data_IF_296726617407
#
_entry.id   IF_296726617407
#
_cell.length_a   1.000
_cell.length_b   1.000
_cell.length_c   1.000
_cell.angle_alpha   90.00
_cell.angle_beta   90.00
_cell.angle_gamma   90.00
#
_symmetry.space_group_name_H-M   'P 1'
#
loop_
_entity.id
_entity.type
_entity.pdbx_description
1 polymer ?
#
# COMPACT_ATOMS: atom_id res chain seq x y z
N UNK A 1 -6.69 39.14 8.78
CA UNK A 1 -5.19 38.67 8.65
C UNK A 1 -4.22 38.52 9.93
N UNK A 2 -4.40 37.38 10.37
CA UNK A 2 -3.11 37.09 11.62
C UNK A 2 -2.05 36.75 11.42
N UNK A 3 -0.92 37.37 11.15
CA UNK A 3 0.34 37.29 11.05
C UNK A 3 1.03 36.66 11.63
N UNK A 4 1.60 35.70 12.03
CA UNK A 4 2.39 34.63 12.69
C UNK A 4 3.62 34.28 12.41
N UNK A 5 4.66 35.03 13.22
CA UNK A 5 5.90 35.28 13.01
C UNK A 5 6.86 34.28 14.07
N UNK A 6 7.59 33.62 13.50
CA UNK A 6 8.60 32.66 13.99
C UNK A 6 9.86 33.19 13.70
N UNK A 7 10.44 33.39 14.81
CA UNK A 7 11.95 33.52 14.44
C UNK A 7 13.28 32.56 14.68
N UNK A 8 14.12 32.90 13.66
CA UNK A 8 15.19 31.45 13.35
C UNK A 8 16.25 32.41 13.89
N UNK A 9 17.26 31.55 14.65
CA UNK A 9 18.58 32.05 15.07
C UNK A 9 19.68 31.94 13.85
N UNK A 10 19.66 33.30 13.25
CA UNK A 10 21.16 32.99 12.52
C UNK A 10 23.02 33.02 12.77
N UNK A 11 23.67 32.54 12.83
CA UNK A 11 25.20 31.80 12.60
C UNK A 11 25.49 33.28 13.02
N UNK A 12 26.45 34.26 13.98
CA UNK A 12 26.51 35.12 14.15
C UNK A 12 28.24 34.90 12.97
N UNK A 13 28.47 36.40 12.55
CA UNK A 13 30.02 36.61 12.05
C UNK A 13 30.54 35.65 10.67
N UNK A 14 29.56 34.93 10.04
CA UNK A 14 29.41 34.75 8.81
C UNK A 14 28.73 35.08 7.98
N UNK A 15 29.95 35.37 6.91
CA UNK A 15 28.72 35.99 5.06
C UNK A 15 27.86 35.24 4.60
N UNK A 16 27.72 33.95 4.95
CA UNK A 16 26.67 33.43 4.41
C UNK A 16 26.19 31.91 5.37
N UNK A 17 24.74 31.72 5.67
CA UNK A 17 24.56 30.45 6.46
C UNK A 17 23.27 29.79 6.03
N UNK A 18 22.87 28.61 5.75
CA UNK A 18 22.09 27.68 5.48
C UNK A 18 21.17 27.26 6.56
N UNK A 19 20.00 27.54 6.38
CA UNK A 19 19.10 27.35 7.92
C UNK A 19 18.09 26.50 7.80
N UNK A 20 17.98 25.00 7.79
CA UNK A 20 16.92 23.96 7.78
C UNK A 20 16.09 24.23 9.14
N UNK A 21 14.51 24.71 8.68
CA UNK A 21 13.37 24.57 9.83
C UNK A 21 12.64 23.94 9.29
N UNK A 22 12.23 22.49 10.33
CA UNK A 22 10.79 21.76 10.42
C UNK A 22 9.39 22.80 10.94
N UNK A 23 8.78 23.34 9.88
CA UNK A 23 7.51 23.81 10.63
C UNK A 23 6.56 22.84 10.86
N UNK A 24 6.04 22.74 11.83
CA UNK A 24 4.53 22.17 12.14
C UNK A 24 3.39 23.20 12.17
N UNK A 25 2.52 22.51 11.28
CA UNK A 25 1.47 23.54 10.38
C UNK A 25 0.38 22.98 11.25
N UNK A 26 0.13 21.79 12.34
CA UNK A 26 -0.66 21.11 12.75
C UNK A 26 -1.62 22.20 13.51
N UNK A 27 -0.80 23.11 14.65
CA UNK A 27 -1.32 24.19 15.23
C UNK A 27 -1.93 25.42 14.62
N UNK A 28 -2.23 25.56 13.30
CA UNK A 28 -2.46 26.29 12.55
C UNK A 28 -4.37 26.15 12.17
N UNK A 29 -4.47 24.61 12.71
CA UNK A 29 -5.90 24.46 12.57
C UNK A 29 -6.50 24.63 10.88
N UNK A 30 -5.94 24.03 10.02
CA UNK A 30 -6.32 24.83 8.87
C UNK A 30 -7.66 23.76 8.30
N UNK A 31 -8.68 24.23 8.06
CA UNK A 31 -9.85 23.64 7.24
C UNK A 31 -9.15 23.10 5.67
N UNK A 32 -10.29 22.37 5.45
CA UNK A 32 -10.15 21.81 3.97
C UNK A 32 -10.11 22.40 2.87
N UNK A 33 -9.68 23.47 1.77
CA UNK A 33 -9.55 24.35 0.74
C UNK A 33 -8.81 25.78 1.19
N UNK A 34 -8.46 25.89 2.65
CA UNK A 34 -7.16 26.85 2.89
C UNK A 34 -6.35 26.88 2.28
N UNK A 35 -5.55 28.36 2.23
CA UNK A 35 -4.64 28.74 1.91
C UNK A 35 -3.75 29.62 2.64
N UNK A 36 -2.22 29.22 3.12
CA UNK A 36 -0.80 29.70 3.63
C UNK A 36 -0.14 30.12 2.87
N UNK A 37 0.15 31.66 3.03
CA UNK A 37 1.08 32.52 2.30
C UNK A 37 2.26 33.13 3.39
N UNK A 38 3.03 32.03 3.33
CA UNK A 38 4.72 32.25 3.83
C UNK A 38 6.22 33.34 3.19
N UNK A 39 6.70 34.04 3.65
CA UNK A 39 7.67 34.32 3.66
C UNK A 39 8.68 34.74 3.99
N UNK A 40 10.37 34.64 4.19
CA UNK A 40 11.22 34.57 5.20
C UNK A 40 11.16 36.45 5.00
N UNK A 41 11.88 36.87 6.23
CA UNK A 41 12.11 38.42 6.21
C UNK A 41 13.58 38.62 7.33
N UNK A 42 14.22 39.29 6.26
CA UNK A 42 15.64 39.19 7.20
C UNK A 42 15.79 40.85 7.49
N UNK A 43 16.36 41.21 8.62
CA UNK A 43 16.62 42.67 8.95
C UNK A 43 18.15 42.63 9.10
N UNK A 44 18.79 43.85 8.61
CA UNK A 44 20.57 43.18 8.47
C UNK A 44 20.57 44.61 10.12
N UNK A 45 21.96 44.93 10.12
CA UNK A 45 22.19 45.36 11.28
C UNK A 45 21.97 47.17 11.06
N UNK A 46 21.52 47.54 10.14
CA UNK A 46 21.38 49.39 10.08
C UNK A 46 20.06 49.17 9.81
N UNK A 47 18.85 48.10 10.16
CA UNK A 47 17.78 48.56 10.62
C UNK A 47 16.45 47.83 8.91
N UNK A 48 17.58 47.73 6.95
CA UNK A 48 16.79 47.31 6.56
C UNK A 48 16.38 45.99 6.38
N UNK A 49 15.07 46.03 5.62
CA UNK A 49 14.18 44.66 5.81
C UNK A 49 14.41 44.05 4.49
N UNK A 50 14.91 42.64 4.21
CA UNK A 50 14.59 42.34 2.94
C UNK A 50 13.91 41.44 3.19
N UNK A 51 13.02 41.03 2.24
CA UNK A 51 11.77 39.67 1.81
C UNK A 51 12.09 38.71 1.17
N UNK A 52 12.17 37.49 0.97
CA UNK A 52 11.65 36.41 0.14
C UNK A 52 10.80 36.65 -0.92
N UNK A 53 10.64 35.62 -1.60
CA UNK A 53 9.41 35.27 -2.43
C UNK A 53 8.62 34.98 -1.71
N UNK A 54 7.28 35.17 -2.33
CA UNK A 54 5.69 34.63 -0.97
C UNK A 54 6.06 33.08 -1.63
N UNK A 55 5.85 32.45 -1.23
CA UNK A 55 5.47 31.18 -1.33
C UNK A 55 4.20 30.83 -0.87
N UNK A 56 3.38 29.37 -1.19
CA UNK A 56 1.79 29.33 -0.84
C UNK A 56 1.75 27.97 -0.56
N UNK A 57 1.26 27.50 0.64
CA UNK A 57 1.17 26.14 1.08
C UNK A 57 -0.91 25.96 0.97
N UNK A 58 -0.91 25.19 0.24
CA UNK A 58 -2.54 24.46 0.06
C UNK A 58 -2.79 23.53 0.34
N UNK A 59 -3.74 24.00 1.49
CA UNK A 59 -4.41 22.69 1.99
C UNK A 59 -5.40 21.66 1.56
N UNK A 60 -5.40 20.56 0.75
CA UNK A 60 -6.62 20.17 -0.55
C UNK A 60 -8.13 20.29 0.48
N UNK A 61 -8.70 20.48 -0.64
CA UNK A 61 -10.23 20.16 -0.36
C UNK A 61 -10.76 18.78 -0.23
N UNK A 62 -11.87 18.45 0.43
CA UNK A 62 -12.27 17.23 0.82
C UNK A 62 -12.54 16.53 -0.82
N UNK A 63 -13.07 17.37 -1.80
CA UNK A 63 -13.33 16.28 -3.07
C UNK A 63 -11.62 15.96 -3.64
N UNK A 64 -11.06 16.56 -3.87
CA UNK A 64 -9.37 16.50 -4.19
C UNK A 64 -8.88 15.28 -3.19
N UNK A 65 -9.00 15.40 -2.19
CA UNK A 65 -8.19 14.21 -1.23
C UNK A 65 -9.08 12.81 -1.24
N UNK A 66 -10.57 12.86 -1.60
CA UNK A 66 -11.30 11.90 -2.08
C UNK A 66 -10.82 11.37 -3.48
N UNK A 67 -10.65 12.65 -4.28
CA UNK A 67 -10.23 11.75 -5.35
C UNK A 67 -8.81 11.03 -5.51
N UNK A 68 -7.84 11.48 -4.78
CA UNK A 68 -6.77 10.88 -4.24
C UNK A 68 -6.98 9.82 -3.37
N UNK A 69 -7.67 9.41 -2.77
CA UNK A 69 -7.78 7.86 -1.93
C UNK A 69 -8.47 7.09 -3.14
N UNK A 70 -9.69 7.77 -3.99
CA UNK A 70 -10.31 6.68 -4.60
C UNK A 70 -8.60 5.99 -5.93
N UNK A 71 -8.10 7.50 -6.69
CA UNK A 71 -6.57 6.70 -7.35
C UNK A 71 -6.26 6.19 -6.75
N UNK A 72 -5.56 5.80 -5.79
CA UNK A 72 -5.03 5.19 -4.90
C UNK A 72 -5.39 3.70 -5.08
N UNK A 73 -6.76 3.49 -4.68
CA UNK A 73 -7.54 2.42 -4.29
C UNK A 73 -7.66 1.26 -5.77
N UNK A 74 -8.04 2.37 -6.65
CA UNK A 74 -7.85 1.72 -7.96
C UNK A 74 -6.72 1.23 -8.40
N UNK A 75 -5.13 2.01 -7.99
CA UNK A 75 -3.96 1.15 -8.27
C UNK A 75 -4.07 -0.38 -7.74
N UNK A 76 -4.09 -0.50 -6.32
CA UNK A 76 -4.19 -1.44 -5.53
C UNK A 76 -4.88 -1.88 -6.20
N UNK A 77 -6.00 -1.76 -6.62
CA UNK A 77 -7.17 -3.01 -7.13
C UNK A 77 -6.79 -3.73 -8.28
N UNK A 78 -5.76 -3.00 -9.06
CA UNK A 78 -5.26 -3.17 -10.58
C UNK A 78 -4.31 -4.42 -10.02
N UNK A 79 -3.12 -3.49 -9.30
CA UNK A 79 -2.14 -4.23 -8.62
C UNK A 79 -2.50 -5.89 -8.33
N UNK A 80 -3.30 -5.98 -7.50
CA UNK A 80 -4.04 -6.67 -6.81
C UNK A 80 -4.14 -8.19 -7.92
N UNK A 81 -5.31 -7.90 -9.00
CA UNK A 81 -5.26 -8.34 -9.88
C UNK A 81 -4.59 -8.92 -10.86
N UNK A 82 -3.36 -8.20 -11.12
CA UNK A 82 -2.30 -8.69 -11.62
C UNK A 82 -1.37 -9.34 -10.80
N UNK A 83 -1.41 -9.49 -9.43
CA UNK A 83 -0.92 -10.69 -8.71
C UNK A 83 -1.68 -11.96 -9.22
N UNK A 84 -3.01 -11.39 -9.01
CA UNK A 84 -3.82 -12.67 -9.16
C UNK A 84 -3.41 -13.73 -10.27
N UNK A 85 -3.31 -13.23 -11.42
CA UNK A 85 -2.91 -13.55 -12.81
C UNK A 85 -1.84 -14.05 -12.59
N UNK A 86 -0.72 -13.69 -11.75
CA UNK A 86 0.91 -14.03 -12.45
C UNK A 86 0.63 -15.33 -11.33
N UNK A 87 -0.26 -15.49 -9.96
CA UNK A 87 -0.25 -16.23 -8.67
C UNK A 87 -0.39 -17.62 -9.65
N UNK A 88 -1.80 -17.41 -10.08
CA UNK A 88 -2.84 -18.94 -11.19
C UNK A 88 -1.86 -19.21 -11.90
N UNK A 89 -0.87 -18.52 -12.50
CA UNK A 89 0.11 -19.17 -13.52
C UNK A 89 1.07 -19.37 -13.18
N UNK A 90 1.94 -19.30 -11.95
CA UNK A 90 2.61 -20.13 -11.38
C UNK A 90 1.71 -21.59 -10.49
N UNK A 91 0.55 -21.03 -9.89
CA UNK A 91 0.26 -22.48 -9.74
C UNK A 91 0.05 -23.60 -11.03
N UNK A 92 -0.32 -23.23 -11.82
CA UNK A 92 -0.78 -23.95 -12.88
C UNK A 92 0.90 -24.92 -13.44
N UNK A 93 2.21 -23.88 -13.37
CA UNK A 93 2.84 -24.61 -13.54
C UNK A 93 3.39 -25.55 -12.38
N UNK A 94 3.09 -25.45 -11.12
CA UNK A 94 3.60 -25.92 -10.16
C UNK A 94 2.38 -27.31 -10.38
N UNK A 95 1.49 -27.54 -10.80
CA UNK A 95 0.25 -28.58 -11.04
C UNK A 95 1.33 -28.93 -12.10
N UNK A 96 1.57 -29.20 -13.23
CA UNK A 96 2.05 -29.80 -14.53
C UNK A 96 3.61 -30.24 -13.99
N UNK A 97 4.29 -29.69 -13.19
CA UNK A 97 5.38 -30.39 -12.46
C UNK A 97 5.15 -31.41 -11.50
N UNK A 98 4.17 -30.97 -10.63
CA UNK A 98 3.76 -31.75 -9.63
C UNK A 98 3.27 -33.48 -10.65
N UNK A 99 1.94 -33.18 -11.65
CA UNK A 99 1.80 -34.40 -12.27
C UNK A 99 2.70 -34.68 -13.07
N UNK A 100 4.05 -34.55 -13.26
CA UNK A 100 5.05 -35.49 -14.41
C UNK A 100 5.75 -35.92 -13.00
N UNK A 101 6.20 -35.43 -11.96
CA UNK A 101 7.07 -36.03 -10.51
C UNK A 101 6.10 -37.44 -10.19
N UNK A 102 4.30 -37.57 -10.21
CA UNK A 102 3.61 -38.44 -10.04
C UNK A 102 3.58 -39.60 -10.91
N UNK A 103 4.28 -38.92 -12.74
CA UNK A 103 4.03 -40.29 -13.63
C UNK A 103 5.36 -40.83 -13.54
N UNK A 104 6.31 -40.01 -14.05
CA UNK A 104 7.76 -40.26 -13.94
C UNK A 104 8.82 -41.05 -12.82
N UNK A 105 8.42 -40.39 -11.41
CA UNK A 105 9.01 -40.40 -10.18
C UNK A 105 10.30 -39.87 -9.79
N UNK A 106 10.49 -38.88 -11.00
CA UNK A 106 11.70 -38.23 -10.94
C UNK A 106 11.36 -36.91 -11.80
N UNK A 107 12.30 -35.61 -11.74
CA UNK A 107 12.38 -34.67 -12.23
C UNK A 107 13.78 -34.25 -13.14
N UNK A 108 13.54 -33.76 -14.76
CA UNK A 108 14.83 -33.40 -15.14
C UNK A 108 15.30 -32.13 -14.40
N UNK A 109 16.40 -31.63 -14.50
CA UNK A 109 17.25 -30.59 -14.47
C UNK A 109 16.23 -29.24 -14.49
N UNK A 110 15.50 -29.28 -15.92
CA UNK A 110 14.67 -28.35 -16.57
C UNK A 110 13.81 -28.06 -15.56
N UNK A 111 13.09 -29.28 -14.92
CA UNK A 111 11.89 -28.66 -14.26
C UNK A 111 12.35 -27.99 -13.07
N UNK A 112 13.47 -28.85 -12.31
CA UNK A 112 13.44 -28.18 -11.03
C UNK A 112 13.92 -26.60 -11.49
N UNK A 113 14.49 -26.54 -12.19
CA UNK A 113 14.85 -24.80 -12.70
C UNK A 113 13.82 -24.03 -12.07
N UNK A 114 12.63 -24.53 -13.40
CA UNK A 114 11.21 -24.26 -13.34
C UNK A 114 10.84 -24.05 -11.98
N UNK A 115 10.38 -25.05 -11.51
CA UNK A 115 10.42 -24.64 -10.06
C UNK A 115 11.06 -23.58 -8.91
N UNK A 116 12.01 -23.78 -8.83
CA UNK A 116 12.93 -22.86 -8.64
C UNK A 116 12.55 -21.10 -8.94
N UNK A 117 12.47 -20.98 -10.18
CA UNK A 117 11.65 -19.80 -10.87
C UNK A 117 10.21 -19.25 -10.30
N UNK A 118 9.53 -20.28 -9.90
CA UNK A 118 8.22 -20.49 -9.28
C UNK A 118 8.12 -19.66 -8.01
N UNK A 119 8.65 -20.46 -7.39
CA UNK A 119 9.70 -20.30 -5.95
C UNK A 119 10.07 -18.74 -5.81
N UNK A 120 10.47 -18.22 -5.97
CA UNK A 120 11.13 -17.16 -6.07
C UNK A 120 10.03 -16.10 -6.30
N UNK A 121 9.24 -16.33 -7.66
CA UNK A 121 7.66 -15.11 -8.09
C UNK A 121 7.11 -15.30 -7.16
N UNK A 122 6.75 -16.76 -6.25
CA UNK A 122 6.05 -16.40 -4.94
C UNK A 122 6.77 -16.03 -3.81
N UNK A 123 7.69 -15.96 -3.58
CA UNK A 123 8.68 -15.10 -2.66
C UNK A 123 8.13 -13.00 -2.89
N UNK A 124 7.84 -13.17 -4.41
CA UNK A 124 8.26 -11.75 -4.19
C UNK A 124 6.92 -11.04 -4.25
N UNK A 125 5.18 -12.43 -4.85
CA UNK A 125 4.22 -12.12 -4.31
C UNK A 125 3.54 -11.75 -2.96
N UNK A 126 4.49 -12.90 -2.35
CA UNK A 126 4.20 -12.48 -0.59
C UNK A 126 5.09 -11.28 -0.40
N UNK A 127 6.20 -10.71 -0.50
CA UNK A 127 6.48 -9.04 -0.30
C UNK A 127 5.51 -8.30 -0.90
N UNK A 128 4.69 -8.18 -1.96
CA UNK A 128 4.10 -7.62 -2.09
C UNK A 128 2.93 -7.31 -1.03
N UNK A 129 2.25 -8.47 -0.87
CA UNK A 129 1.29 -8.44 0.00
C UNK A 129 1.32 -8.08 1.74
N UNK A 130 2.95 -8.22 1.82
CA UNK A 130 3.24 -7.69 3.36
C UNK A 130 3.12 -6.57 3.45
N UNK A 131 4.18 -5.69 1.63
CA UNK A 131 4.08 -4.08 1.85
C UNK A 131 2.49 -3.49 1.49
N UNK A 132 1.30 -3.77 1.37
CA UNK A 132 0.24 -3.71 0.97
C UNK A 132 -0.48 -3.74 2.33
N UNK A 133 -0.08 -4.56 3.47
CA UNK A 133 -0.81 -5.04 4.65
C UNK A 133 0.09 -3.67 5.35
N UNK A 134 1.35 -3.34 5.17
CA UNK A 134 1.89 -2.18 5.95
C UNK A 134 1.33 -0.81 5.20
N UNK A 135 0.96 -0.87 4.30
CA UNK A 135 0.66 0.04 3.94
C UNK A 135 -1.15 0.74 4.65
N UNK A 136 -1.61 -0.50 4.32
CA UNK A 136 -3.23 0.05 4.96
C UNK A 136 -3.00 -0.06 6.38
N UNK A 137 -1.93 -0.83 6.98
CA UNK A 137 -2.25 -0.43 8.54
C UNK A 137 -1.69 1.27 8.70
N UNK A 138 -0.95 1.80 7.89
CA UNK A 138 -0.46 3.38 8.08
C UNK A 138 -1.48 3.79 7.65
N UNK A 139 -2.38 3.57 6.91
CA UNK A 139 -3.76 4.31 5.96
C UNK A 139 -4.65 4.72 7.58
N UNK A 140 -4.71 3.43 7.61
CA UNK A 140 -5.73 3.33 8.69
C UNK A 140 -5.17 4.26 10.11
N UNK A 141 -3.95 4.20 10.17
CA UNK A 141 -3.05 5.30 11.43
C UNK A 141 -4.01 6.45 11.45
N UNK A 142 -3.14 7.18 9.94
CA UNK A 142 -3.14 8.46 9.48
C UNK A 142 -4.82 8.56 9.62
N UNK A 143 -5.93 7.99 9.26
CA UNK A 143 -7.31 8.51 9.15
C UNK A 143 -7.72 8.46 10.78
N UNK A 144 -7.17 7.26 11.70
CA UNK A 144 -7.16 7.90 13.07
C UNK A 144 -6.94 8.94 13.46
N UNK A 145 -5.61 9.72 13.12
CA UNK A 145 -5.18 10.54 13.67
C UNK A 145 -5.63 12.63 12.77
N UNK A 146 -6.70 12.37 11.74
CA UNK A 146 -6.96 12.79 11.53
C UNK A 146 -8.49 13.25 11.99
N UNK A 147 -8.88 14.93 12.05
CA UNK A 147 -10.17 15.37 12.73
C UNK A 147 -11.50 14.98 12.14
N UNK A 148 -11.20 14.12 10.47
CA UNK A 148 -12.57 13.97 10.19
C UNK A 148 -12.15 12.59 9.14
N UNK A 149 -12.80 11.70 9.32
CA UNK A 149 -13.25 10.82 7.94
C UNK A 149 -14.46 9.52 8.95
N UNK A 150 -15.05 9.21 7.85
CA UNK A 150 -16.20 8.15 7.59
C UNK A 150 -15.85 7.05 8.62
N UNK A 151 -16.31 7.01 10.07
CA UNK A 151 -15.97 5.46 10.76
C UNK A 151 -16.16 4.13 9.40
N UNK A 152 -17.58 4.38 8.67
CA UNK A 152 -17.38 3.09 7.64
C UNK A 152 -16.13 2.71 7.01
N UNK A 153 -15.32 3.60 6.58
CA UNK A 153 -13.90 3.64 5.47
C UNK A 153 -12.82 3.09 6.49
N UNK A 154 -13.03 3.24 7.79
CA UNK A 154 -12.14 2.75 8.84
C UNK A 154 -12.28 1.23 9.06
N UNK A 155 -13.70 0.59 9.34
CA UNK A 155 -14.34 -0.59 9.46
C UNK A 155 -13.76 -1.03 8.49
N UNK A 156 -14.23 -1.04 7.02
CA UNK A 156 -13.98 -1.36 5.59
C UNK A 156 -12.44 -1.77 5.44
N UNK A 157 -11.15 -0.67 5.84
CA UNK A 157 -10.20 -0.98 5.62
C UNK A 157 -9.63 -2.08 6.58
N UNK A 158 -9.86 -1.83 8.38
CA UNK A 158 -10.08 -3.19 8.73
C UNK A 158 -10.35 -4.63 8.15
N UNK A 159 -11.66 -4.27 7.78
CA UNK A 159 -11.98 -5.68 7.47
C UNK A 159 -11.10 -6.46 6.27
N UNK A 160 -10.36 -5.63 5.40
CA UNK A 160 -9.41 -6.25 4.25
C UNK A 160 -8.10 -5.87 5.11
N UNK A 161 -8.10 -5.50 6.42
CA UNK A 161 -6.83 -6.02 7.08
C UNK A 161 -6.60 -7.47 7.60
N UNK A 162 -8.05 -7.65 8.21
CA UNK A 162 -8.31 -8.85 8.82
C UNK A 162 -7.91 -10.16 7.92
N UNK A 163 -8.72 -9.55 6.54
CA UNK A 163 -8.34 -10.72 5.37
C UNK A 163 -6.99 -11.04 5.78
N UNK A 164 -6.80 -10.34 5.19
CA UNK A 164 -4.88 -10.12 4.22
C UNK A 164 -4.00 -11.01 5.98
N UNK A 165 -4.72 -10.57 7.08
CA UNK A 165 -3.78 -11.43 7.74
C UNK A 165 -4.39 -12.93 8.33
N UNK A 166 -5.41 -13.12 7.99
CA UNK A 166 -6.44 -14.74 7.54
C UNK A 166 -5.54 -15.41 6.68
N UNK A 167 -4.97 -14.80 6.12
CA UNK A 167 -4.49 -15.52 4.78
C UNK A 167 -3.31 -15.87 5.08
N UNK A 168 -2.66 -15.98 5.96
CA UNK A 168 -1.30 -16.94 6.69
C UNK A 168 -0.54 -16.98 5.57
N UNK A 169 0.39 -15.68 5.55
CA UNK A 169 1.99 -15.40 4.58
C UNK A 169 2.56 -16.75 4.98
N UNK A 170 2.78 -16.99 6.42
CA UNK A 170 3.76 -17.82 7.14
C UNK A 170 3.68 -19.56 6.40
N UNK A 171 2.15 -19.85 6.66
CA UNK A 171 2.33 -21.27 6.18
C UNK A 171 2.67 -21.48 4.32
N UNK A 172 2.33 -20.17 3.99
CA UNK A 172 3.06 -20.39 2.52
C UNK A 172 4.75 -20.00 2.31
N UNK A 173 4.92 -19.37 3.29
CA UNK A 173 6.31 -19.08 3.66
C UNK A 173 7.07 -20.29 3.91
N UNK A 174 6.59 -20.96 4.98
CA UNK A 174 6.72 -22.60 5.45
C UNK A 174 6.85 -23.32 4.31
N UNK A 175 6.16 -23.45 3.21
CA UNK A 175 5.75 -24.76 2.38
C UNK A 175 6.79 -24.20 1.35
N UNK A 176 6.94 -23.21 0.83
CA UNK A 176 7.91 -22.59 -0.34
C UNK A 176 9.64 -22.88 0.40
N UNK A 177 10.12 -22.89 1.72
CA UNK A 177 11.09 -23.03 2.08
C UNK A 177 11.30 -24.54 2.05
N UNK A 178 10.27 -24.92 2.53
CA UNK A 178 9.99 -26.93 2.59
C UNK A 178 10.33 -27.78 1.50
N UNK A 179 9.83 -26.95 0.60
CA UNK A 179 9.65 -27.10 -1.08
C UNK A 179 11.30 -26.74 -1.63
N UNK A 180 12.18 -25.59 -1.22
CA UNK A 180 13.37 -25.63 -1.60
C UNK A 180 14.28 -26.31 -0.85
N UNK A 181 14.10 -27.20 0.63
CA UNK A 181 14.62 -27.99 0.56
C UNK A 181 14.71 -29.46 -0.02
N UNK A 182 13.62 -29.59 -0.37
CA UNK A 182 13.22 -31.16 -0.82
C UNK A 182 13.53 -30.96 -1.86
N UNK A 183 13.81 -30.03 -3.23
CA UNK A 183 14.47 -30.34 -4.44
C UNK A 183 15.69 -30.98 -4.08
N UNK A 184 16.49 -31.53 -3.68
CA UNK A 184 17.94 -32.12 -3.27
C UNK A 184 17.62 -33.13 -2.90
N UNK A 185 16.22 -33.33 -2.05
CA UNK A 185 15.97 -34.99 -1.29
C UNK A 185 15.09 -36.02 -2.45
N UNK A 186 14.64 -37.03 -1.80
CA UNK A 186 13.95 -37.99 -2.51
C UNK A 186 13.31 -37.44 -3.26
N UNK A 187 12.26 -38.34 -4.35
CA UNK A 187 11.07 -38.22 -5.20
C UNK A 187 9.91 -38.01 -4.15
N UNK A 188 9.94 -38.75 -3.23
CA UNK A 188 9.02 -38.80 -1.85
C UNK A 188 8.60 -37.48 -0.62
N UNK A 189 10.21 -36.88 -0.57
CA UNK A 189 9.94 -35.73 0.22
C UNK A 189 9.69 -34.53 -0.11
N UNK A 190 9.83 -34.48 -2.00
CA UNK A 190 9.48 -33.35 -3.09
C UNK A 190 8.13 -33.36 -2.89
N UNK A 191 7.78 -34.63 -3.28
CA UNK A 191 6.37 -34.72 -4.18
C UNK A 191 5.60 -34.59 -2.43
N UNK A 192 5.86 -34.78 -1.04
CA UNK A 192 4.96 -34.24 -0.19
C UNK A 192 5.27 -32.99 0.28
N UNK A 193 5.98 -32.29 -0.43
CA UNK A 193 7.02 -30.89 -0.19
C UNK A 193 5.44 -29.68 -1.27
N UNK A 194 5.24 -30.76 -2.35
CA UNK A 194 4.40 -30.09 -3.60
C UNK A 194 3.53 -30.02 -3.24
N UNK A 195 2.96 -31.37 -2.49
CA UNK A 195 1.49 -31.35 -2.25
C UNK A 195 1.00 -30.61 -1.08
N UNK A 196 1.42 -29.98 -0.11
CA UNK A 196 1.68 -28.70 1.16
C UNK A 196 1.99 -27.83 0.42
N UNK A 197 2.57 -27.33 -0.63
CA UNK A 197 2.42 -26.15 -1.30
C UNK A 197 1.39 -25.67 -1.85
N UNK A 198 0.93 -27.09 -2.92
CA UNK A 198 -0.17 -26.72 -3.80
C UNK A 198 -1.68 -26.55 -2.92
N UNK A 199 -1.49 -26.81 -1.56
CA UNK A 199 -3.02 -26.57 -0.62
C UNK A 199 -2.82 -24.91 -0.26
N UNK A 200 -1.35 -24.82 0.07
CA UNK A 200 -1.21 -23.42 0.67
C UNK A 200 -1.54 -22.25 -0.49
N UNK A 201 -1.15 -22.28 -1.62
CA UNK A 201 -1.25 -21.88 -2.57
C UNK A 201 -2.69 -21.68 -3.00
N UNK A 202 -3.30 -22.99 -3.42
CA UNK A 202 -4.88 -22.59 -3.36
C UNK A 202 -5.74 -21.85 -2.18
N UNK A 203 -5.07 -21.54 -1.53
CA UNK A 203 -5.83 -21.20 0.03
C UNK A 203 -5.57 -19.23 -0.70
N UNK A 204 -4.14 -19.23 -0.74
CA UNK A 204 -4.03 -17.88 -1.08
C UNK A 204 -4.55 -17.73 -2.41
N UNK A 205 -4.83 -18.24 -3.24
CA UNK A 205 -6.00 -17.84 -4.40
C UNK A 205 -6.96 -17.77 -3.98
N UNK A 206 -7.76 -18.63 -3.48
CA UNK A 206 -9.34 -17.95 -2.97
C UNK A 206 -9.19 -16.59 -1.97
N UNK A 207 -8.45 -16.56 -1.26
CA UNK A 207 -8.25 -15.52 -0.47
C UNK A 207 -7.89 -13.48 -1.37
N UNK A 208 -7.09 -13.81 -2.12
CA UNK A 208 -6.61 -13.12 -3.31
C UNK A 208 -8.30 -12.56 -4.06
N UNK A 209 -8.99 -13.85 -4.12
CA UNK A 209 -9.93 -13.85 -5.00
C UNK A 209 -11.62 -12.85 -3.49
N UNK A 210 -11.55 -13.34 -2.63
CA UNK A 210 -11.91 -12.52 -1.49
C UNK A 210 -11.94 -11.36 -1.65
N UNK A 211 -10.34 -10.75 -1.20
CA UNK A 211 -10.12 -9.24 -1.32
C UNK A 211 -10.63 -9.02 -2.32
N UNK A 212 -10.43 -8.71 -3.66
CA UNK A 212 -10.67 -8.36 -5.02
C UNK A 212 -12.30 -8.35 -4.90
N UNK A 213 -13.43 -9.19 -4.47
CA UNK A 213 -14.85 -9.21 -4.59
C UNK A 213 -15.16 -8.10 -3.38
N UNK A 214 -14.34 -7.63 -1.99
CA UNK A 214 -14.56 -6.69 -1.27
C UNK A 214 -14.46 -5.34 -1.73
N UNK A 215 -13.34 -5.39 -2.30
CA UNK A 215 -12.91 -3.79 -2.91
C UNK A 215 -13.73 -3.59 -3.92
N UNK A 216 -14.02 -4.51 -4.85
CA UNK A 216 -14.92 -4.16 -5.59
C UNK A 216 -16.54 -3.64 -5.46
N UNK A 217 -17.07 -4.35 -4.16
CA UNK A 217 -18.11 -4.05 -3.78
C UNK A 217 -18.15 -2.17 -3.11
N UNK A 218 -17.44 -2.41 -2.63
CA UNK A 218 -16.94 -0.92 -1.83
C UNK A 218 -16.89 0.12 -2.80
N UNK A 219 -16.16 0.30 -3.70
CA UNK A 219 -15.91 0.66 -5.29
C UNK A 219 -17.63 1.16 -6.27
N UNK A 220 -18.71 0.21 -6.05
CA UNK A 220 -19.41 0.11 -6.09
C UNK A 220 -20.59 0.99 -5.02
N UNK A 221 -20.13 1.27 -4.07
CA UNK A 221 -21.09 1.11 -2.61
C UNK A 221 -20.66 3.32 -2.89
N UNK A 222 -19.24 3.22 -2.98
CA UNK A 222 -18.66 5.00 -2.89
C UNK A 222 -19.41 5.09 -4.17
N UNK A 223 -19.41 4.78 -5.21
CA UNK A 223 -20.43 5.10 -6.76
C UNK A 223 -21.52 6.03 -6.43
N UNK A 224 -21.94 4.76 -5.79
CA UNK A 224 -23.93 4.98 -5.69
C UNK A 224 -24.13 6.13 -4.51
N UNK A 225 -23.16 6.44 -3.56
CA UNK A 225 -23.04 7.75 -2.55
C UNK A 225 -22.65 8.89 -3.41
N UNK A 226 -21.92 9.01 -4.40
CA UNK A 226 -21.68 10.30 -5.46
C UNK A 226 -22.51 10.47 -5.89
N UNK A 227 -23.66 9.74 -6.72
CA UNK A 227 -24.86 9.58 -7.11
C UNK A 227 -25.92 10.34 -6.43
N UNK A 228 -25.90 9.65 -5.31
CA UNK A 228 -27.00 10.20 -4.41
C UNK A 228 -26.67 11.59 -4.23
N UNK A 229 -25.54 11.88 -3.74
CA UNK A 229 -25.16 13.28 -3.25
C UNK A 229 -25.38 13.97 -4.57
N UNK A 230 -24.73 13.88 -5.74
CA UNK A 230 -25.32 14.82 -6.78
C UNK A 230 -26.77 15.22 -6.94
N UNK A 231 -27.65 13.84 -7.01
CA UNK A 231 -28.91 13.96 -7.09
C UNK A 231 -29.52 14.79 -5.33
N UNK A 232 -28.71 14.87 -4.76
CA UNK A 232 -29.50 15.55 -3.52
C UNK A 232 -29.03 17.58 -3.64
N UNK A 233 -27.93 17.71 -4.63
CA UNK A 233 -27.51 18.66 -4.56
C UNK A 233 -28.50 19.68 -5.84
N UNK A 234 -28.33 18.57 -6.80
CA UNK A 234 -29.82 19.10 -7.57
C UNK A 234 -30.73 19.56 -7.82
N UNK A 235 -31.86 19.28 -6.48
CA UNK A 235 -32.72 19.28 -5.68
C UNK A 235 -33.06 20.81 -4.34
N UNK A 236 -32.34 21.49 -4.81
CA UNK A 236 -31.88 22.50 -3.85
C UNK A 236 -31.79 23.96 -4.06
#
# INVERSE_FOLDING_TARGET
>A
KEENTKNLALKKGVIEDTIYFKWDLSDLGMLPGDEISYFAEITDNAGNINKSKTYYIYFPTMEEIYEEISKKENLVQKDLKDLQIEHSDELKEIERIHQKLMKERELVWADQEKLREAITKEKEILNKIDEWQTELERTIEKLNQGIILDQESIERLQEISKILQEIAPDELKEALENLQLALDKTPRDLQMALDKLKQSQKDLAKALERTLEILKRYQQEEKLKELAQMAKGFGS
#
